data_IF_037241615246
#
_entry.id   IF_037241615246
#
_cell.length_a   1.000
_cell.length_b   1.000
_cell.length_c   1.000
_cell.angle_alpha   90.00
_cell.angle_beta   90.00
_cell.angle_gamma   90.00
#
_symmetry.space_group_name_H-M   'P 1'
#
loop_
_entity.id
_entity.type
_entity.pdbx_description
1 polymer ?
#
# COMPACT_ATOMS: atom_id res chain seq x y z
N UNK A 1 13.32 -12.95 -21.22
CA UNK A 1 12.10 -12.51 -20.74
C UNK A 1 12.04 -10.70 -20.19
N UNK A 2 11.65 -10.05 -20.65
CA UNK A 2 11.79 -8.88 -19.75
C UNK A 2 11.03 -8.82 -18.76
N UNK A 3 10.85 -8.62 -17.58
CA UNK A 3 10.34 -8.49 -16.40
C UNK A 3 9.41 -7.21 -16.84
N UNK A 4 8.01 -7.02 -17.09
CA UNK A 4 7.63 -5.60 -16.55
C UNK A 4 7.71 -5.74 -15.58
N UNK A 5 8.14 -4.20 -15.76
CA UNK A 5 8.60 -3.68 -13.99
C UNK A 5 7.41 -2.60 -13.92
N UNK A 6 6.18 -3.62 -13.00
CA UNK A 6 5.37 -3.42 -12.30
C UNK A 6 6.21 -2.25 -11.30
N UNK A 7 6.58 -1.41 -11.46
CA UNK A 7 6.84 -0.32 -10.12
C UNK A 7 5.72 0.89 -9.70
N UNK A 8 5.39 0.23 -8.85
CA UNK A 8 4.23 0.59 -8.41
C UNK A 8 4.82 1.84 -7.26
N UNK A 9 4.53 2.82 -7.62
CA UNK A 9 4.96 3.58 -6.85
C UNK A 9 4.11 4.99 -5.67
N UNK A 10 4.18 4.82 -4.62
CA UNK A 10 3.28 4.88 -3.75
C UNK A 10 3.94 5.85 -2.53
N UNK A 11 4.71 6.92 -3.02
CA UNK A 11 5.66 7.75 -1.85
C UNK A 11 5.44 9.30 -2.05
N UNK A 12 4.09 9.43 -2.74
CA UNK A 12 3.93 10.91 -2.69
C UNK A 12 2.07 11.16 -2.49
N UNK A 13 1.81 12.50 -2.02
CA UNK A 13 0.58 12.54 -2.27
C UNK A 13 -0.02 12.91 -3.59
N UNK A 14 -1.23 12.44 -4.03
CA UNK A 14 -1.77 13.33 -5.34
C UNK A 14 -2.04 14.66 -5.30
N UNK A 15 -1.90 15.36 -6.47
CA UNK A 15 -1.94 16.92 -6.51
C UNK A 15 -3.18 17.02 -5.92
N UNK A 16 -4.43 16.42 -5.94
CA UNK A 16 -5.28 17.28 -5.11
C UNK A 16 -7.00 15.89 -5.05
N UNK A 17 -7.51 16.21 -4.34
CA UNK A 17 -8.98 15.24 -3.84
C UNK A 17 -9.57 14.73 -5.28
N UNK A 18 -10.15 13.44 -5.11
CA UNK A 18 -10.85 12.94 -6.37
C UNK A 18 -11.38 12.14 -6.07
N UNK A 19 -12.98 11.32 -6.58
CA UNK A 19 -13.68 11.22 -6.39
C UNK A 19 -13.22 9.28 -6.79
N UNK A 20 -12.13 9.14 -7.82
CA UNK A 20 -11.13 8.56 -8.30
C UNK A 20 -10.18 8.00 -6.90
N UNK A 21 -9.29 8.55 -6.48
CA UNK A 21 -8.49 8.87 -5.48
C UNK A 21 -9.20 7.99 -3.91
N UNK A 22 -10.49 8.63 -3.90
CA UNK A 22 -11.34 8.04 -2.64
C UNK A 22 -11.41 6.62 -2.93
N UNK A 23 -12.11 6.06 -4.15
CA UNK A 23 -12.22 5.10 -4.68
C UNK A 23 -11.25 3.62 -4.14
N UNK A 24 -9.74 4.48 -5.11
CA UNK A 24 -8.57 3.71 -4.52
C UNK A 24 -8.13 3.52 -3.48
N UNK A 25 -8.42 4.64 -2.80
CA UNK A 25 -7.87 4.64 -1.16
C UNK A 25 -9.32 3.70 -0.54
N UNK A 26 -10.17 3.67 -0.71
CA UNK A 26 -11.27 2.41 -0.19
C UNK A 26 -11.00 1.37 -0.55
N UNK A 27 -10.89 0.87 -1.90
CA UNK A 27 -10.19 -0.65 -1.62
C UNK A 27 -9.13 -0.96 -1.17
N UNK A 28 -7.92 -0.38 -1.03
CA UNK A 28 -6.80 -0.35 -0.93
C UNK A 28 -6.86 -1.02 0.75
N UNK A 29 -7.79 0.38 1.67
CA UNK A 29 -7.96 0.20 2.89
C UNK A 29 -9.00 -1.71 3.37
N UNK A 30 -10.19 -1.53 2.20
CA UNK A 30 -10.58 -2.92 2.54
C UNK A 30 -9.51 -4.06 2.07
N UNK A 31 -8.70 -4.10 1.42
CA UNK A 31 -7.84 -5.09 1.20
C UNK A 31 -6.88 -5.13 2.36
N UNK A 32 -6.14 -4.24 3.08
CA UNK A 32 -5.75 -4.17 4.02
C UNK A 32 -6.71 -5.17 5.65
N UNK A 33 -7.91 -4.66 5.50
CA UNK A 33 -8.58 -5.59 6.15
C UNK A 33 -8.97 -6.98 6.16
N UNK A 34 -9.01 -7.49 4.78
CA UNK A 34 -8.78 -8.83 4.51
C UNK A 34 -7.72 -9.80 4.93
N UNK A 35 -6.72 -8.84 5.79
CA UNK A 35 -5.13 -9.65 6.16
C UNK A 35 -5.67 -10.59 7.10
N UNK A 36 -7.30 -10.28 7.93
CA UNK A 36 -7.57 -10.90 9.34
C UNK A 36 -6.86 -10.40 10.77
N UNK A 37 -6.89 -10.87 11.59
CA UNK A 37 -6.29 -10.93 12.94
C UNK A 37 -4.95 -10.51 13.11
N UNK A 38 -4.49 -11.38 12.22
CA UNK A 38 -2.79 -11.01 12.00
C UNK A 38 -2.48 -9.89 11.22
N UNK A 39 -3.81 -8.73 10.21
CA UNK A 39 -3.50 -8.19 9.33
C UNK A 39 -2.77 -6.53 10.32
N UNK A 40 -2.26 -5.94 9.11
CA UNK A 40 -2.21 -4.29 9.69
C UNK A 40 -3.13 -3.61 10.55
N UNK A 41 -2.56 -3.11 11.73
CA UNK A 41 -3.43 -1.82 12.28
C UNK A 41 -3.64 -0.71 11.23
N UNK A 42 -5.04 -0.58 9.94
CA UNK A 42 -4.71 0.33 8.92
C UNK A 42 -5.65 1.41 9.39
N UNK A 43 -5.23 2.55 8.77
CA UNK A 43 -5.89 4.04 8.51
C UNK A 43 -6.34 4.73 6.99
N UNK A 44 -6.99 5.58 7.16
CA UNK A 44 -6.74 5.95 5.64
C UNK A 44 -7.31 7.67 5.79
N UNK A 45 -6.73 8.09 4.83
CA UNK A 45 -7.62 9.43 4.85
C UNK A 45 -7.97 9.30 2.87
N UNK A 46 -8.87 9.54 2.54
CA UNK A 46 -9.71 9.54 1.32
C UNK A 46 -9.18 10.98 0.32
N UNK A 47 -9.23 12.11 1.14
CA UNK A 47 -9.08 13.93 0.61
C UNK A 47 -7.82 13.43 0.03
N UNK A 48 -6.67 13.30 0.78
CA UNK A 48 -5.15 13.20 0.50
C UNK A 48 -4.28 11.52 -0.11
N UNK A 49 -5.79 10.42 -0.13
CA UNK A 49 -5.66 9.05 -0.90
C UNK A 49 -4.34 8.68 -0.49
N UNK A 50 -4.31 8.52 1.24
CA UNK A 50 -3.54 8.15 1.85
C UNK A 50 -3.86 6.86 2.77
N UNK A 51 -3.38 5.88 2.88
CA UNK A 51 -3.63 3.97 3.04
C UNK A 51 -2.10 4.18 4.47
N UNK A 52 -2.63 4.48 5.84
CA UNK A 52 -1.28 3.74 6.83
C UNK A 52 -1.40 3.02 7.49
N UNK A 53 -0.18 2.17 7.49
CA UNK A 53 -0.65 0.43 7.76
C UNK A 53 0.15 0.25 8.97
N UNK A 54 0.53 -0.30 9.87
CA UNK A 54 1.43 -0.66 11.28
C UNK A 54 1.20 -2.06 10.85
N UNK A 55 2.48 -3.05 11.14
CA UNK A 55 2.15 -4.33 11.21
C UNK A 55 2.75 -5.06 12.59
N UNK A 56 1.72 -5.50 13.21
CA UNK A 56 2.52 -5.54 14.41
C UNK A 56 3.07 -7.46 14.53
N UNK A 57 4.03 -6.99 15.16
CA UNK A 57 4.83 -8.33 15.39
C UNK A 57 5.79 -8.72 14.11
N UNK A 58 5.59 -7.61 13.02
CA UNK A 58 6.52 -7.52 12.03
C UNK A 58 7.76 -6.37 12.33
N UNK A 59 8.98 -6.56 11.63
CA UNK A 59 10.15 -5.66 11.62
C UNK A 59 10.02 -4.95 10.63
N UNK A 60 9.73 -3.46 10.52
CA UNK A 60 9.69 -2.68 9.47
C UNK A 60 10.37 -2.82 8.63
N UNK A 61 11.33 -2.62 9.01
CA UNK A 61 12.30 -1.98 7.86
C UNK A 61 12.73 -3.75 7.17
N UNK A 62 12.74 -4.82 7.54
CA UNK A 62 12.81 -5.84 6.61
C UNK A 62 11.32 -6.08 6.06
N UNK A 63 10.34 -5.85 6.50
CA UNK A 63 8.61 -5.71 5.64
C UNK A 63 9.17 -4.89 4.65
N UNK A 64 9.60 -3.24 4.73
CA UNK A 64 9.95 -3.10 3.63
C UNK A 64 11.10 -3.21 2.24
N UNK A 65 11.79 -3.70 3.15
CA UNK A 65 12.89 -4.49 2.23
C UNK A 65 12.66 -5.80 1.31
N UNK A 66 11.44 -6.70 1.66
CA UNK A 66 10.63 -7.66 1.02
C UNK A 66 9.96 -6.88 0.08
N UNK A 67 9.29 -5.96 0.57
CA UNK A 67 8.48 -4.81 -0.22
C UNK A 67 8.87 -4.40 -1.99
N UNK A 68 10.25 -3.96 -1.62
CA UNK A 68 10.90 -3.35 -2.24
C UNK A 68 11.57 -4.44 -3.49
N UNK A 69 11.65 -5.74 -2.58
CA UNK A 69 11.73 -7.16 -3.55
C UNK A 69 10.78 -7.54 -4.55
N UNK A 70 9.45 -7.27 -4.06
CA UNK A 70 8.98 -7.63 -5.04
C UNK A 70 8.19 -5.93 -5.84
N UNK A 71 9.26 -4.86 -5.97
CA UNK A 71 8.48 -3.46 -6.68
C UNK A 71 7.85 -2.54 -6.44
N UNK A 72 7.29 -2.69 -5.11
CA UNK A 72 6.56 -2.03 -4.05
C UNK A 72 7.38 -1.37 -3.48
N UNK A 73 6.78 0.10 -3.50
CA UNK A 73 7.63 1.23 -3.12
C UNK A 73 7.09 1.80 -1.51
N UNK A 74 7.27 2.11 -0.32
CA UNK A 74 6.00 3.11 0.52
C UNK A 74 7.03 3.29 1.33
N UNK A 75 6.70 4.50 2.26
CA UNK A 75 6.99 5.50 2.75
C UNK A 75 7.12 4.83 4.26
N UNK A 76 8.45 4.96 5.08
CA UNK A 76 7.85 4.20 6.36
C UNK A 76 8.80 5.44 7.28
N UNK A 77 7.54 5.84 8.31
CA UNK A 77 7.51 6.85 9.22
C UNK A 77 7.45 6.09 10.57
N UNK A 78 8.18 6.09 11.74
CA UNK A 78 8.17 5.79 12.89
C UNK A 78 7.35 4.50 12.44
N UNK A 79 7.50 3.49 12.23
CA UNK A 79 7.03 2.00 12.02
C UNK A 79 5.94 2.01 11.61
N UNK A 80 5.15 3.28 10.62
CA UNK A 80 4.32 3.47 10.06
C UNK A 80 4.69 3.04 8.09
N UNK A 81 3.76 2.07 7.56
CA UNK A 81 4.25 2.49 6.37
C UNK A 81 3.10 3.38 5.96
N UNK A 82 3.45 4.33 5.11
CA UNK A 82 2.57 5.15 3.98
C UNK A 82 2.32 4.47 2.47
N UNK A 83 1.08 4.39 2.41
CA UNK A 83 1.02 3.70 0.73
C UNK A 83 -0.25 5.27 -0.08
N UNK A 84 0.47 6.16 -0.53
CA UNK A 84 0.31 7.41 -1.53
C UNK A 84 -0.71 6.86 -2.39
N UNK A 85 -1.89 7.23 -2.84
CA UNK A 85 -2.45 6.33 -4.51
C UNK A 85 -2.25 7.29 -5.29
N UNK A 86 -1.70 7.30 -6.22
CA UNK A 86 -1.51 7.82 -7.87
C UNK A 86 -2.54 7.70 -8.39
N UNK A 87 -3.43 8.70 -8.85
CA UNK A 87 -4.69 8.74 -9.65
C UNK A 87 -4.99 8.20 -10.88
N UNK A 88 -3.58 8.23 -11.30
CA UNK A 88 -3.42 7.47 -12.76
C UNK A 88 -2.86 5.55 -12.74
N UNK A 89 -2.84 5.30 -11.14
CA UNK A 89 -2.67 4.04 -10.96
C UNK A 89 -3.69 3.02 -11.23
N UNK A 90 -3.25 1.74 -11.39
CA UNK A 90 -4.49 0.83 -11.64
C UNK A 90 -4.74 -0.14 -10.14
N UNK A 91 -6.49 -0.32 -10.50
CA UNK A 91 -6.67 -1.23 -9.51
C UNK A 91 -6.41 -2.64 -8.93
N UNK A 92 -5.44 -2.87 -10.01
CA UNK A 92 -4.74 -4.33 -10.12
C UNK A 92 -3.29 -3.92 -9.26
N UNK A 93 -2.56 -2.97 -9.36
CA UNK A 93 -1.52 -2.63 -8.43
C UNK A 93 -1.92 -3.00 -6.93
N UNK A 94 -2.93 -2.53 -6.63
CA UNK A 94 -3.63 -2.30 -5.13
C UNK A 94 -3.80 -4.00 -4.90
N UNK A 95 -4.72 -4.65 -5.89
CA UNK A 95 -4.58 -6.12 -5.46
C UNK A 95 -3.24 -7.00 -5.93
N UNK A 96 -2.54 -6.55 -6.15
CA UNK A 96 -1.05 -6.81 -6.23
C UNK A 96 -0.14 -6.36 -5.28
N UNK A 97 -0.16 -5.11 -4.36
CA UNK A 97 0.61 -5.42 -3.14
C UNK A 97 -0.50 -6.52 -1.96
N UNK A 98 -1.63 -6.43 -2.01
CA UNK A 98 -2.50 -6.77 -1.57
C UNK A 98 -1.78 -8.59 -1.29
N UNK A 99 -1.60 -9.18 -2.37
CA UNK A 99 -1.45 -10.63 -2.54
C UNK A 99 -0.07 -10.98 -2.17
N UNK A 100 1.14 -9.03 -2.23
CA UNK A 100 2.43 -9.31 -2.01
C UNK A 100 2.55 -9.20 -0.73
N UNK A 101 1.73 -8.53 0.44
CA UNK A 101 1.50 -8.72 1.67
C UNK A 101 0.95 -10.28 2.36
N UNK A 102 -0.16 -10.82 1.62
CA UNK A 102 -0.66 -12.18 2.48
C UNK A 102 0.47 -12.77 2.31
N UNK A 103 1.08 -13.18 1.14
CA UNK A 103 2.40 -14.05 0.67
C UNK A 103 3.46 -13.90 1.80
N UNK A 104 3.64 -12.58 2.55
CA UNK A 104 4.57 -12.19 3.93
C UNK A 104 3.76 -12.27 4.51
N UNK A 105 2.94 -12.43 4.98
CA UNK A 105 1.93 -12.26 6.82
C UNK A 105 2.05 -13.87 7.06
#
# INVERSE_FOLDING_TARGET
MSRIERKTVWDSPAPGPSPRLARMTRHLFARFQDLGENGPVVRMDQDLGLVTARFPGREAQQLLKDLEGFGIRAVLVEEQFQFWMDPEGRFEDLDFLWGCLFQLM
#
